data_IF_078282925230
#
_entry.id   IF_078282925230
#
_cell.length_a   1.000
_cell.length_b   1.000
_cell.length_c   1.000
_cell.angle_alpha   90.00
_cell.angle_beta   90.00
_cell.angle_gamma   90.00
#
_symmetry.space_group_name_H-M   'P 1'
#
loop_
_entity.id
_entity.type
_entity.pdbx_description
1 polymer ?
#
# COMPACT_ATOMS: atom_id res chain seq x y z
N UNK A 1 27.55 13.49 -21.59
CA UNK A 1 26.16 13.46 -21.98
C UNK A 1 25.67 11.99 -21.82
N UNK A 2 25.62 10.87 -21.26
CA UNK A 2 24.70 10.02 -21.51
C UNK A 2 23.56 9.56 -20.42
N UNK A 3 22.55 10.50 -19.84
CA UNK A 3 21.48 10.29 -18.83
C UNK A 3 19.95 9.69 -19.20
N UNK A 4 19.63 10.32 -20.45
CA UNK A 4 18.09 10.62 -21.26
C UNK A 4 17.52 9.19 -21.40
N UNK A 5 18.42 8.53 -21.83
CA UNK A 5 18.38 6.96 -22.58
C UNK A 5 17.73 5.59 -21.20
N UNK A 6 18.22 6.10 -20.00
CA UNK A 6 18.04 4.91 -19.29
C UNK A 6 17.12 5.32 -18.69
N UNK A 7 16.46 6.05 -18.47
CA UNK A 7 15.39 6.88 -17.90
C UNK A 7 13.83 6.36 -18.15
N UNK A 8 13.73 6.76 -19.65
CA UNK A 8 13.34 6.19 -20.79
C UNK A 8 13.00 4.60 -20.56
N UNK A 9 14.17 3.95 -20.71
CA UNK A 9 13.39 2.61 -20.55
C UNK A 9 13.17 1.85 -19.44
N UNK A 10 13.79 2.43 -18.49
CA UNK A 10 12.88 1.63 -17.02
C UNK A 10 11.96 2.01 -16.85
N UNK A 11 10.49 3.17 -17.35
CA UNK A 11 9.47 3.47 -17.34
C UNK A 11 8.39 2.44 -18.15
N UNK A 12 9.53 2.12 -19.15
CA UNK A 12 8.78 1.09 -20.46
C UNK A 12 9.06 -0.09 -19.72
N UNK A 13 9.75 -0.57 -19.45
CA UNK A 13 9.93 -2.00 -18.56
C UNK A 13 8.80 -2.00 -17.46
N UNK A 14 8.55 -1.39 -16.75
CA UNK A 14 7.42 -0.85 -15.80
C UNK A 14 5.93 -1.29 -16.08
N UNK A 15 6.18 -0.49 -16.65
CA UNK A 15 4.78 -0.85 -17.91
C UNK A 15 4.20 -2.11 -18.48
N UNK A 16 5.87 -2.65 -19.49
CA UNK A 16 5.37 -4.14 -19.48
C UNK A 16 5.14 -4.96 -18.58
N UNK A 17 5.75 -4.63 -17.17
CA UNK A 17 5.59 -5.85 -16.45
C UNK A 17 4.13 -5.70 -15.70
N UNK A 18 3.58 -4.47 -15.02
CA UNK A 18 2.25 -4.11 -14.61
C UNK A 18 1.11 -4.86 -16.11
N UNK A 19 1.51 -4.53 -17.53
CA UNK A 19 0.70 -5.43 -18.31
C UNK A 19 0.48 -6.93 -18.22
N UNK A 20 1.82 -7.67 -18.07
CA UNK A 20 1.73 -8.89 -17.40
C UNK A 20 1.10 -9.44 -16.35
N UNK A 21 1.27 -8.63 -15.02
CA UNK A 21 0.81 -8.53 -14.37
C UNK A 21 -1.11 -8.47 -14.46
N UNK A 22 -1.43 -7.47 -15.39
CA UNK A 22 -2.61 -7.45 -15.25
C UNK A 22 -3.44 -8.51 -16.17
N UNK A 23 -2.87 -8.96 -16.90
CA UNK A 23 -2.86 -10.14 -18.20
C UNK A 23 -3.51 -11.62 -17.31
N UNK A 24 -2.55 -12.06 -16.49
CA UNK A 24 -2.92 -12.99 -15.98
C UNK A 24 -2.69 -13.12 -14.25
N UNK A 25 -3.63 -12.52 -13.38
CA UNK A 25 -3.05 -11.89 -11.99
C UNK A 25 -3.37 -12.76 -11.46
N UNK A 26 -2.73 -12.68 -10.20
CA UNK A 26 -3.07 -13.65 -8.77
C UNK A 26 -2.53 -12.70 -7.48
N UNK A 27 -2.88 -13.11 -6.31
CA UNK A 27 -2.26 -12.51 -5.14
C UNK A 27 -2.10 -12.74 -4.47
N UNK A 28 -1.08 -12.19 -3.32
CA UNK A 28 -0.87 -13.35 -1.98
C UNK A 28 -0.70 -11.96 -0.97
N UNK A 29 -0.64 -12.04 0.34
CA UNK A 29 -0.34 -11.30 1.47
C UNK A 29 0.81 -11.22 1.67
N UNK A 30 1.26 -9.64 1.31
CA UNK A 30 2.74 -9.09 1.66
C UNK A 30 2.87 -8.76 2.84
N UNK A 31 3.96 -8.63 3.67
CA UNK A 31 4.81 -8.30 4.56
C UNK A 31 5.78 -7.09 4.22
N UNK A 32 5.88 -6.35 5.03
CA UNK A 32 6.97 -4.80 4.85
C UNK A 32 8.08 -5.39 5.80
N UNK A 33 8.96 -5.64 5.10
CA UNK A 33 9.96 -5.76 6.46
C UNK A 33 11.30 -5.15 6.00
N UNK A 34 10.92 -4.27 5.51
CA UNK A 34 12.28 -3.18 5.47
C UNK A 34 11.75 -2.02 4.34
N UNK A 35 12.09 -0.77 4.60
CA UNK A 35 12.21 0.42 4.21
C UNK A 35 13.27 1.29 4.06
N UNK A 36 13.62 1.88 3.31
CA UNK A 36 14.45 3.06 3.15
C UNK A 36 13.80 4.40 2.68
N UNK A 37 14.56 5.20 3.07
CA UNK A 37 14.67 7.02 2.59
C UNK A 37 15.00 7.16 1.09
N UNK A 38 14.73 7.49 0.03
CA UNK A 38 15.27 8.03 -0.97
C UNK A 38 15.70 9.49 -1.26
N UNK A 39 16.04 9.77 -2.36
CA UNK A 39 15.47 11.07 -2.70
C UNK A 39 14.50 10.99 -3.37
N UNK A 40 13.60 9.96 -4.04
CA UNK A 40 12.30 10.13 -4.81
C UNK A 40 11.34 9.28 -3.29
N UNK A 41 11.61 9.51 -2.48
CA UNK A 41 10.80 9.09 -1.34
C UNK A 41 10.84 7.56 -0.80
N UNK A 42 10.17 7.67 0.26
CA UNK A 42 10.26 6.29 1.31
C UNK A 42 10.45 4.99 0.37
N UNK A 43 11.19 4.02 -0.16
CA UNK A 43 11.26 2.75 -0.94
C UNK A 43 10.93 2.06 0.08
N UNK A 44 10.18 0.57 0.31
CA UNK A 44 9.84 -0.19 0.76
C UNK A 44 9.67 -1.31 -0.18
N UNK A 45 10.30 -2.94 1.07
CA UNK A 45 10.48 -4.43 0.22
C UNK A 45 9.47 -4.98 0.69
N UNK A 46 8.62 -5.71 0.25
CA UNK A 46 7.50 -6.55 0.73
C UNK A 46 8.12 -8.39 0.56
N UNK A 47 8.09 -9.12 1.66
CA UNK A 47 8.45 -10.23 1.13
C UNK A 47 6.80 -11.00 0.90
N UNK A 48 6.85 -11.97 0.09
CA UNK A 48 5.48 -13.00 0.08
C UNK A 48 6.05 -14.62 -0.27
N UNK A 49 4.78 -15.53 -0.36
CA UNK A 49 5.11 -16.51 -0.29
C UNK A 49 4.06 -17.53 -1.27
N UNK A 50 4.57 -18.72 -1.94
CA UNK A 50 3.83 -18.68 -3.15
C UNK A 50 4.22 -19.73 -3.50
N UNK A 51 2.99 -21.00 -2.75
CA UNK A 51 3.38 -22.65 -2.71
C UNK A 51 4.77 -22.65 -2.02
N UNK A 52 4.69 -22.24 -0.73
CA UNK A 52 6.10 -22.25 0.44
C UNK A 52 7.32 -21.63 0.12
N UNK A 53 7.56 -20.96 -1.69
CA UNK A 53 8.80 -20.53 -1.82
C UNK A 53 8.47 -18.84 -1.78
N UNK A 54 9.54 -18.21 -0.83
CA UNK A 54 9.57 -16.62 -0.40
C UNK A 54 10.13 -16.27 -2.23
N UNK A 55 9.44 -14.78 -2.34
CA UNK A 55 9.55 -14.01 -3.47
C UNK A 55 9.37 -12.49 -2.67
N UNK A 56 10.49 -11.37 -3.50
CA UNK A 56 10.54 -10.08 -2.85
C UNK A 56 9.97 -9.07 -4.17
N UNK A 57 9.73 -8.36 -3.60
CA UNK A 57 8.78 -7.11 -4.51
C UNK A 57 9.60 -5.68 -3.82
N UNK A 58 9.66 -4.54 -4.55
CA UNK A 58 9.98 -3.81 -4.28
C UNK A 58 8.83 -2.64 -4.72
N UNK A 59 8.52 -1.78 -4.17
CA UNK A 59 7.88 -0.73 -3.85
C UNK A 59 8.01 0.90 -3.79
N UNK A 60 7.59 2.14 -4.46
CA UNK A 60 7.94 2.98 -3.95
C UNK A 60 6.12 3.58 -3.66
N UNK A 61 5.00 3.90 -2.42
CA UNK A 61 4.32 4.73 -2.16
C UNK A 61 4.10 5.46 -2.59
N UNK A 62 2.43 5.87 -2.94
CA UNK A 62 2.54 7.39 -3.56
C UNK A 62 3.07 8.60 -2.40
N UNK A 63 3.66 9.32 -2.43
CA UNK A 63 3.80 10.68 -1.49
C UNK A 63 2.97 10.53 -0.20
N UNK A 64 3.57 10.50 0.58
CA UNK A 64 2.79 11.02 1.98
C UNK A 64 1.86 9.41 2.58
N UNK A 65 2.10 8.47 1.73
CA UNK A 65 1.02 7.41 1.99
C UNK A 65 1.66 6.59 3.59
N UNK A 66 1.10 6.47 4.53
CA UNK A 66 1.48 5.70 5.71
C UNK A 66 1.73 4.52 5.26
N UNK A 67 3.29 3.65 5.34
CA UNK A 67 3.57 2.86 4.90
C UNK A 67 4.78 2.26 5.25
N UNK A 68 4.69 1.62 6.34
CA UNK A 68 5.34 1.55 7.90
C UNK A 68 6.10 -0.17 7.64
N UNK A 69 7.43 -0.35 8.01
CA UNK A 69 7.65 -1.86 8.62
C UNK A 69 6.64 -2.63 9.59
N UNK A 70 6.63 -4.10 9.65
CA UNK A 70 5.66 -4.56 9.69
C UNK A 70 3.57 -4.67 9.62
N UNK A 71 3.94 -4.03 8.55
CA UNK A 71 2.55 -3.81 7.35
C UNK A 71 2.14 -4.65 6.75
N UNK A 72 1.18 -5.22 6.72
CA UNK A 72 0.87 -5.86 5.17
C UNK A 72 0.00 -5.08 4.15
N UNK A 73 0.43 -5.75 3.05
CA UNK A 73 -0.22 -5.47 1.62
C UNK A 73 -0.73 -6.59 1.15
N UNK A 74 -1.47 -5.90 0.11
CA UNK A 74 -2.07 -7.02 -0.85
C UNK A 74 -0.46 -7.03 -2.32
N UNK A 75 -0.05 -8.00 -2.32
CA UNK A 75 0.96 -8.19 -3.48
C UNK A 75 0.27 -8.77 -5.01
N UNK A 76 0.23 -7.95 -5.87
CA UNK A 76 -0.28 -8.48 -7.03
C UNK A 76 0.88 -8.96 -7.73
N UNK A 77 0.85 -10.57 -8.49
CA UNK A 77 1.52 -11.06 -9.66
C UNK A 77 1.22 -11.87 -10.63
N UNK A 78 2.19 -12.34 -11.83
CA UNK A 78 1.70 -13.07 -12.51
C UNK A 78 1.60 -14.68 -12.21
N UNK A 79 0.32 -15.07 -12.37
CA UNK A 79 0.32 -16.36 -11.63
C UNK A 79 1.37 -17.52 -12.51
N UNK A 80 2.11 -17.32 -13.55
CA UNK A 80 3.14 -18.39 -13.76
C UNK A 80 4.22 -17.63 -13.75
N UNK A 81 4.58 -16.79 -13.42
CA UNK A 81 5.72 -15.99 -12.70
C UNK A 81 5.60 -15.07 -11.75
N UNK A 82 5.66 -15.54 -10.76
CA UNK A 82 5.23 -14.76 -9.52
C UNK A 82 6.97 -13.21 -8.87
N UNK A 83 7.70 -13.92 -9.21
CA UNK A 83 8.53 -12.76 -9.51
C UNK A 83 8.22 -11.43 -10.21
N UNK A 84 7.49 -11.71 -11.42
CA UNK A 84 6.38 -10.31 -11.99
C UNK A 84 6.21 -10.00 -10.90
N UNK A 85 5.82 -8.84 -9.89
CA UNK A 85 4.99 -8.69 -8.45
C UNK A 85 4.74 -7.35 -8.95
N UNK A 86 4.00 -6.96 -8.09
CA UNK A 86 3.97 -5.13 -7.49
C UNK A 86 3.11 -5.48 -6.22
N UNK A 87 3.70 -4.39 -5.10
CA UNK A 87 3.07 -4.18 -4.03
C UNK A 87 1.41 -3.64 -4.39
N UNK A 88 0.54 -4.08 -4.14
CA UNK A 88 -0.77 -2.88 -4.27
C UNK A 88 -1.15 -1.96 -2.89
N UNK A 89 -0.37 -1.01 -2.72
CA UNK A 89 -0.48 -0.16 -1.79
C UNK A 89 -1.91 0.45 -1.23
N UNK A 90 -2.83 0.64 -2.37
CA UNK A 90 -4.46 0.77 -1.91
C UNK A 90 -5.20 -0.27 -1.27
N UNK A 91 -4.26 -1.38 -1.25
CA UNK A 91 -5.27 -2.77 0.12
C UNK A 91 -4.19 -2.69 1.05
N UNK A 92 -4.06 -2.21 2.07
CA UNK A 92 -3.24 -2.45 3.42
C UNK A 92 -4.10 -3.48 4.33
N UNK A 93 -3.26 -4.16 5.14
CA UNK A 93 -3.86 -5.40 5.55
C UNK A 93 -3.74 -5.63 7.07
N UNK A 94 -4.42 -6.04 7.79
CA UNK A 94 -4.45 -6.85 9.14
C UNK A 94 -3.59 -8.37 8.81
N UNK A 95 -2.72 -8.45 9.72
CA UNK A 95 -2.62 -9.98 9.93
C UNK A 95 -3.17 -11.05 10.58
N UNK A 96 -4.34 -12.12 10.54
CA UNK A 96 -5.28 -12.81 10.79
C UNK A 96 -4.74 -12.82 12.60
N UNK A 97 -3.30 -12.77 13.09
CA UNK A 97 -3.17 -12.94 14.64
C UNK A 97 -3.53 -11.11 15.24
N UNK A 98 -3.57 -10.09 14.36
CA UNK A 98 -3.63 -8.97 14.96
C UNK A 98 -5.23 -8.59 15.77
N UNK A 99 -5.26 -8.69 16.45
CA UNK A 99 -6.57 -7.67 17.43
C UNK A 99 -6.54 -5.93 16.99
N UNK A 100 -7.87 -6.36 16.16
CA UNK A 100 -8.15 -5.02 15.74
C UNK A 100 -9.82 -4.60 16.16
N UNK A 101 -10.12 -3.46 16.37
CA UNK A 101 -10.88 -2.85 16.25
C UNK A 101 -11.51 -1.53 15.33
N UNK A 102 -12.68 -1.03 15.52
CA UNK A 102 -13.45 -0.29 14.40
C UNK A 102 -13.60 0.64 14.72
N UNK A 103 -13.89 2.31 13.86
CA UNK A 103 -14.24 3.45 14.72
C UNK A 103 -14.49 3.95 13.68
N UNK A 104 -14.93 5.43 13.51
CA UNK A 104 -15.54 5.78 12.64
C UNK A 104 -14.39 7.28 11.65
N UNK A 105 -13.88 7.20 10.71
CA UNK A 105 -13.06 8.29 10.49
C UNK A 105 -13.90 9.11 9.31
N UNK A 106 -13.25 10.78 9.52
CA UNK A 106 -14.09 11.28 8.13
C UNK A 106 -12.20 11.78 7.08
N UNK A 107 -12.69 11.56 6.23
CA UNK A 107 -11.85 12.57 5.41
C UNK A 107 -11.53 13.84 5.54
N UNK A 108 -10.33 13.98 5.58
CA UNK A 108 -10.14 15.37 5.63
C UNK A 108 -9.69 16.02 4.55
N UNK A 109 -8.55 15.26 3.92
CA UNK A 109 -7.96 15.79 2.72
C UNK A 109 -8.05 14.78 1.55
N UNK A 110 -8.46 15.17 0.65
CA UNK A 110 -7.95 14.32 -0.76
C UNK A 110 -7.03 14.63 -1.88
N UNK A 111 -6.44 13.41 -1.69
CA UNK A 111 -5.16 14.38 -3.09
C UNK A 111 -5.55 13.06 -4.42
N UNK A 112 -4.53 13.31 -5.27
CA UNK A 112 -4.87 12.87 -6.47
C UNK A 112 -4.74 10.86 -6.30
N UNK A 113 -4.05 10.53 -5.59
CA UNK A 113 -3.08 9.22 -5.05
C UNK A 113 -3.99 8.72 -3.64
N UNK A 114 -3.87 9.75 -2.74
CA UNK A 114 -3.97 9.64 -1.60
C UNK A 114 -5.59 9.80 -0.97
N UNK A 115 -5.88 9.47 0.61
CA UNK A 115 -6.53 10.41 1.12
C UNK A 115 -6.16 10.22 2.84
N UNK A 116 -6.14 11.33 3.52
CA UNK A 116 -6.33 11.78 4.87
C UNK A 116 -7.35 11.68 5.24
N UNK A 117 -7.44 10.55 6.55
CA UNK A 117 -8.26 10.82 7.53
C UNK A 117 -8.30 10.62 8.74
N UNK A 118 -9.12 11.43 9.43
CA UNK A 118 -9.39 11.46 11.01
C UNK A 118 -10.15 10.53 11.69
N UNK A 119 -9.43 10.06 12.73
CA UNK A 119 -10.43 9.26 13.63
C UNK A 119 -10.16 9.58 15.02
N UNK A 120 -11.20 9.01 16.34
CA UNK A 120 -11.17 8.71 17.48
C UNK A 120 -10.99 7.60 18.13
N UNK A 121 -9.88 7.21 18.92
CA UNK A 121 -9.25 6.29 20.06
C UNK A 121 -9.64 6.88 21.30
N UNK A 122 -10.54 6.43 22.46
CA UNK A 122 -10.93 6.73 23.51
C UNK A 122 -10.33 8.02 23.87
N UNK A 123 -11.21 9.17 22.85
CA UNK A 123 -11.08 10.29 22.99
C UNK A 123 -9.87 11.02 22.51
N UNK A 124 -8.78 10.69 22.13
CA UNK A 124 -7.61 11.05 21.28
C UNK A 124 -7.78 10.82 20.30
N UNK A 125 -7.38 12.11 19.30
CA UNK A 125 -7.34 11.82 17.71
C UNK A 125 -6.04 11.25 17.32
N UNK A 126 -6.62 10.57 15.93
CA UNK A 126 -5.47 9.98 15.31
C UNK A 126 -5.50 10.62 13.77
N UNK A 127 -4.49 10.45 12.71
CA UNK A 127 -4.20 10.73 11.65
C UNK A 127 -3.43 9.91 10.69
N UNK A 128 -4.22 9.30 9.56
CA UNK A 128 -3.49 8.66 8.91
C UNK A 128 -3.80 8.79 7.36
N UNK A 129 -2.47 8.89 6.20
CA UNK A 129 -2.90 8.99 5.01
C UNK A 129 -2.72 7.53 4.48
N UNK A 130 -3.54 7.27 3.63
CA UNK A 130 -3.89 5.72 3.02
C UNK A 130 -3.93 6.42 1.32
N UNK A 131 -3.29 5.11 0.94
CA UNK A 131 -3.64 5.41 -0.69
C UNK A 131 -5.06 5.05 -1.28
N UNK A 132 -4.82 5.55 -2.17
CA UNK A 132 -6.83 6.10 -2.81
C UNK A 132 -7.04 4.75 -4.05
N UNK A 133 -7.81 3.88 -3.82
CA UNK A 133 -7.73 2.73 -4.60
C UNK A 133 -8.20 3.47 -6.17
N UNK A 134 -7.33 2.64 -7.14
CA UNK A 134 -7.91 3.30 -8.89
C UNK A 134 -9.50 2.91 -9.03
N UNK A 135 -10.05 3.99 -9.65
CA UNK A 135 -10.91 4.19 -9.92
C UNK A 135 -12.27 4.35 -8.59
N UNK A 136 -11.79 4.64 -7.55
CA UNK A 136 -13.07 4.97 -6.10
C UNK A 136 -12.71 6.57 -6.13
N UNK A 137 -13.93 6.94 -5.80
CA UNK A 137 -14.22 8.85 -5.53
C UNK A 137 -14.40 9.11 -4.23
N UNK A 138 -13.74 9.82 -3.78
CA UNK A 138 -13.82 10.26 -2.01
C UNK A 138 -13.91 11.94 -1.95
N UNK A 139 -14.65 12.22 -1.13
CA UNK A 139 -14.79 13.58 -1.33
C UNK A 139 -14.42 14.29 0.51
N UNK A 140 -13.74 15.20 0.52
CA UNK A 140 -13.33 15.81 1.74
C UNK A 140 -14.87 15.80 2.73
N UNK A 141 -14.93 15.46 4.13
CA UNK A 141 -15.79 15.71 5.24
C UNK A 141 -16.82 14.31 4.72
N UNK A 142 -16.48 13.09 3.60
CA UNK A 142 -16.83 11.61 3.83
C UNK A 142 -16.51 11.06 5.16
N UNK A 143 -17.66 10.12 5.17
CA UNK A 143 -17.24 9.29 6.48
C UNK A 143 -17.16 7.79 6.35
N UNK A 144 -16.20 6.98 6.74
CA UNK A 144 -15.90 5.37 6.47
C UNK A 144 -15.59 5.19 7.73
N UNK A 145 -15.92 3.85 7.95
CA UNK A 145 -15.41 2.94 8.98
C UNK A 145 -14.12 2.71 8.79
N UNK A 146 -13.17 2.68 10.33
CA UNK A 146 -11.68 2.82 10.56
C UNK A 146 -12.01 1.34 10.62
N UNK A 147 -10.92 0.57 10.73
CA UNK A 147 -10.34 -1.04 11.56
C UNK A 147 -8.61 -0.29 11.79
N UNK A 148 -8.30 -0.35 13.02
CA UNK A 148 -7.18 -0.07 13.65
C UNK A 148 -6.79 -1.38 14.55
N UNK A 149 -5.54 -1.17 14.66
CA UNK A 149 -4.74 -2.05 15.91
C UNK A 149 -5.63 -1.60 17.24
N UNK A 150 -5.64 -2.88 18.11
CA UNK A 150 -5.86 -2.23 19.72
C UNK A 150 -4.58 -1.55 20.36
N UNK A 151 -3.31 -2.47 19.80
CA UNK A 151 -2.14 -2.60 20.33
C UNK A 151 -1.47 -1.27 20.12
N UNK A 152 -1.91 -0.80 18.61
CA UNK A 152 -1.15 0.90 18.36
C UNK A 152 -2.45 1.28 17.41
N UNK A 153 -3.27 2.13 17.87
CA UNK A 153 -3.93 2.87 17.38
C UNK A 153 -3.66 3.31 15.81
N UNK A 154 -2.20 3.72 15.60
CA UNK A 154 -1.72 4.39 14.66
C UNK A 154 -1.77 3.74 13.19
N UNK A 155 -1.77 2.85 13.22
CA UNK A 155 -1.73 1.89 12.45
C UNK A 155 -3.77 1.46 12.15
N UNK A 156 -4.00 2.01 11.23
CA UNK A 156 -5.35 1.85 10.85
C UNK A 156 -5.76 1.93 9.00
N UNK A 157 -6.69 1.17 8.83
CA UNK A 157 -7.18 1.04 7.56
C UNK A 157 -8.49 1.55 7.40
N UNK A 158 -8.87 2.75 6.43
CA UNK A 158 -9.82 3.66 6.21
C UNK A 158 -10.58 2.56 5.14
N UNK A 159 -11.64 1.50 5.50
CA UNK A 159 -12.88 0.95 4.93
C UNK A 159 -13.17 1.81 3.42
N UNK A 160 -12.74 2.01 2.47
CA UNK A 160 -13.06 2.67 1.24
C UNK A 160 -14.00 2.00 0.44
#
# INVERSE_FOLDING_TARGET
MFFAGALLLGKWIDKKKIERIKADPASAVGFIYKSKTTGKGEKVWSEYFVNGKRYEVKGLPPGGANVQVDMFFRVIYERKHPDNSIIDFAIPLFSEEDITKQTTGTVDLVNPATVRFLYKVNGESYSCIQVLPEGRTVKNGETFPVEYLEQDPWMAILKL
#
